data_IF_141051006317
#
_entry.id   IF_141051006317
#
_cell.length_a   1.000
_cell.length_b   1.000
_cell.length_c   1.000
_cell.angle_alpha   90.00
_cell.angle_beta   90.00
_cell.angle_gamma   90.00
#
_symmetry.space_group_name_H-M   'P 1'
#
loop_
_entity.id
_entity.type
_entity.pdbx_description
1 polymer ?
#
# COMPACT_ATOMS: atom_id res chain seq x y z
N UNK A 1 13.65 9.69 -34.29
CA UNK A 1 14.04 11.18 -34.44
C UNK A 1 13.16 11.08 -33.09
N UNK A 2 13.58 12.24 -32.17
CA UNK A 2 13.32 13.09 -31.43
C UNK A 2 12.92 14.09 -31.42
N UNK A 3 11.61 15.30 -31.34
CA UNK A 3 11.02 16.12 -31.33
C UNK A 3 11.54 16.48 -30.02
N UNK A 4 11.85 18.15 -30.03
CA UNK A 4 12.31 18.75 -29.12
C UNK A 4 10.87 19.80 -28.60
N UNK A 5 10.52 19.18 -27.19
CA UNK A 5 9.01 20.28 -26.54
C UNK A 5 9.64 20.91 -25.74
N UNK A 6 9.30 22.33 -26.18
CA UNK A 6 9.61 23.44 -25.24
C UNK A 6 8.26 23.43 -24.01
N UNK A 7 8.51 23.86 -22.90
CA UNK A 7 7.08 23.82 -21.67
C UNK A 7 6.92 22.83 -21.22
N UNK A 8 7.09 21.63 -21.57
CA UNK A 8 6.77 19.97 -21.14
C UNK A 8 7.22 20.42 -19.27
N UNK A 9 6.26 19.91 -18.26
CA UNK A 9 6.25 20.02 -17.11
C UNK A 9 6.58 21.71 -16.65
N UNK A 10 5.43 22.55 -17.12
CA UNK A 10 5.41 23.64 -16.30
C UNK A 10 5.60 23.62 -14.56
N UNK A 11 6.82 24.91 -14.14
CA UNK A 11 7.20 24.44 -12.45
C UNK A 11 8.08 23.35 -12.20
N UNK A 12 8.69 22.57 -12.67
CA UNK A 12 10.07 21.64 -12.59
C UNK A 12 11.48 22.79 -12.62
N UNK A 13 11.75 22.31 -11.23
CA UNK A 13 13.13 23.55 -10.93
C UNK A 13 14.13 22.41 -11.57
N UNK A 14 13.90 20.76 -12.29
CA UNK A 14 15.05 20.93 -12.53
C UNK A 14 15.16 20.64 -14.35
N UNK A 15 16.33 20.96 -15.13
CA UNK A 15 16.75 20.43 -16.22
C UNK A 15 16.22 19.37 -16.69
N UNK A 16 15.11 19.85 -17.49
CA UNK A 16 14.31 18.90 -18.19
C UNK A 16 14.99 18.44 -19.30
N UNK A 17 15.08 17.41 -19.60
CA UNK A 17 15.90 16.59 -21.28
C UNK A 17 15.03 17.40 -22.43
N UNK A 18 15.94 17.64 -23.03
CA UNK A 18 14.60 18.34 -24.61
C UNK A 18 14.42 17.78 -25.53
N UNK A 19 15.07 16.51 -25.63
CA UNK A 19 14.82 15.78 -26.38
C UNK A 19 14.16 14.03 -25.83
N UNK A 20 12.78 14.07 -26.42
CA UNK A 20 11.97 13.10 -26.39
C UNK A 20 11.62 12.39 -28.16
N UNK A 21 11.63 11.07 -28.08
CA UNK A 21 11.24 10.34 -28.65
C UNK A 21 9.73 10.54 -29.15
N UNK A 22 9.36 10.49 -30.30
CA UNK A 22 8.05 11.10 -30.96
C UNK A 22 7.33 9.91 -30.65
N UNK A 23 5.81 10.24 -30.23
CA UNK A 23 4.84 8.63 -30.17
C UNK A 23 4.57 8.15 -31.60
N UNK A 24 4.38 9.16 -32.41
CA UNK A 24 3.77 8.96 -33.33
C UNK A 24 4.59 8.51 -34.14
N UNK A 25 5.80 8.28 -33.84
CA UNK A 25 6.68 7.65 -34.62
C UNK A 25 7.10 6.47 -33.91
N UNK A 26 6.70 5.65 -32.71
CA UNK A 26 6.95 4.37 -31.67
C UNK A 26 5.23 3.76 -32.32
N UNK A 27 4.17 4.54 -32.78
CA UNK A 27 3.03 4.00 -32.93
C UNK A 27 2.89 3.32 -34.53
N UNK A 28 4.33 3.83 -35.55
CA UNK A 28 4.78 3.44 -36.62
C UNK A 28 5.56 1.83 -36.70
N UNK A 29 5.94 2.25 -35.41
CA UNK A 29 6.96 0.60 -35.22
C UNK A 29 6.22 -0.88 -35.38
N UNK A 30 6.57 -1.60 -36.31
CA UNK A 30 5.68 -2.74 -36.57
C UNK A 30 6.89 -3.67 -35.86
N UNK A 31 6.55 -4.55 -35.10
CA UNK A 31 7.15 -5.97 -34.19
C UNK A 31 6.58 -7.05 -35.12
N UNK A 32 7.70 -7.74 -35.60
CA UNK A 32 7.19 -8.79 -36.33
C UNK A 32 7.70 -9.85 -35.30
N UNK A 33 6.92 -11.08 -34.94
CA UNK A 33 7.28 -12.10 -33.98
C UNK A 33 8.68 -12.88 -34.34
N UNK A 34 9.17 -12.66 -35.87
CA UNK A 34 10.33 -13.24 -36.37
C UNK A 34 11.63 -12.57 -36.04
N UNK A 35 11.21 -10.65 -36.04
CA UNK A 35 12.31 -10.32 -35.50
C UNK A 35 12.75 -9.89 -33.69
N UNK A 36 12.06 -11.07 -32.94
CA UNK A 36 11.98 -10.92 -31.35
C UNK A 36 12.83 -11.21 -31.28
N UNK A 37 13.73 -10.25 -30.44
CA UNK A 37 15.00 -11.18 -29.79
C UNK A 37 13.84 -11.86 -28.11
N UNK A 38 14.69 -12.83 -28.12
CA UNK A 38 14.41 -13.54 -26.36
C UNK A 38 15.39 -13.08 -25.79
N UNK A 39 14.55 -12.78 -24.75
CA UNK A 39 15.29 -12.17 -23.44
C UNK A 39 15.05 -12.45 -22.17
N UNK A 40 15.99 -13.02 -22.24
CA UNK A 40 16.28 -14.65 -21.17
C UNK A 40 15.96 -14.40 -19.94
N UNK A 41 16.52 -12.77 -19.59
CA UNK A 41 16.35 -12.09 -18.17
C UNK A 41 14.98 -11.98 -17.59
N UNK A 42 14.26 -11.54 -18.77
CA UNK A 42 12.26 -11.48 -18.90
C UNK A 42 11.87 -12.90 -18.56
N UNK A 43 12.16 -13.61 -18.82
CA UNK A 43 11.78 -15.27 -18.97
C UNK A 43 12.30 -15.76 -17.79
N UNK A 44 13.51 -15.20 -17.35
CA UNK A 44 13.33 -15.50 -15.69
C UNK A 44 12.43 -15.03 -14.80
N UNK A 45 11.35 -14.21 -15.15
CA UNK A 45 10.54 -13.73 -14.23
C UNK A 45 9.33 -14.75 -14.58
N UNK A 46 9.14 -15.87 -15.10
CA UNK A 46 8.11 -16.76 -15.58
C UNK A 46 8.00 -18.00 -14.44
N UNK A 47 7.07 -17.82 -14.08
CA UNK A 47 7.05 -18.67 -12.74
C UNK A 47 5.54 -19.22 -13.04
N UNK A 48 5.06 -20.60 -12.37
CA UNK A 48 4.12 -21.12 -12.11
C UNK A 48 3.44 -21.42 -10.58
N UNK A 49 2.69 -20.99 -10.41
CA UNK A 49 2.20 -21.04 -8.74
C UNK A 49 1.15 -21.78 -8.95
N UNK A 50 0.59 -23.19 -7.85
CA UNK A 50 -0.73 -23.12 -8.04
C UNK A 50 -0.94 -23.74 -6.57
N UNK A 51 -2.32 -22.72 -6.03
CA UNK A 51 -2.38 -22.52 -4.76
C UNK A 51 -3.89 -23.37 -4.31
N UNK A 52 -4.06 -24.45 -3.14
CA UNK A 52 -5.40 -24.87 -2.88
C UNK A 52 -5.74 -24.77 -1.70
N UNK A 53 -6.85 -24.58 -1.30
CA UNK A 53 -7.11 -24.01 0.08
C UNK A 53 -8.46 -24.65 0.57
N UNK A 54 -8.34 -25.07 1.44
CA UNK A 54 -9.52 -25.73 1.81
C UNK A 54 -9.65 -25.22 3.30
N UNK A 55 -11.28 -24.37 3.64
CA UNK A 55 -11.97 -23.80 4.64
C UNK A 55 -12.90 -24.40 5.06
N UNK A 56 -13.20 -24.35 6.62
CA UNK A 56 -14.18 -24.38 7.22
C UNK A 56 -14.21 -23.31 8.39
N UNK A 57 -15.75 -22.87 8.85
CA UNK A 57 -16.21 -21.67 9.55
C UNK A 57 -17.39 -21.92 10.16
N UNK A 58 -17.35 -21.59 11.60
CA UNK A 58 -18.47 -22.00 12.71
C UNK A 58 -18.50 -20.34 12.87
N UNK A 59 -19.52 -19.51 12.82
CA UNK A 59 -19.90 -18.39 13.50
C UNK A 59 -21.33 -18.45 14.32
N UNK A 60 -21.16 -17.68 15.39
CA UNK A 60 -22.56 -17.71 16.79
C UNK A 60 -22.64 -16.32 17.00
N UNK A 61 -23.66 -15.88 16.99
CA UNK A 61 -24.71 -14.75 17.08
C UNK A 61 -25.08 -15.12 18.78
N UNK A 62 -25.25 -14.27 19.47
CA UNK A 62 -25.55 -13.93 20.90
C UNK A 62 -26.50 -12.24 20.84
N UNK A 63 -27.74 -12.63 21.17
CA UNK A 63 -28.48 -10.94 21.39
C UNK A 63 -28.17 -11.42 23.62
N UNK A 64 -27.46 -10.94 24.22
CA UNK A 64 -27.38 -10.99 25.54
C UNK A 64 -28.13 -9.74 26.38
N UNK A 65 -29.03 -9.54 26.04
CA UNK A 65 -30.41 -8.65 26.45
C UNK A 65 -30.59 -7.66 25.47
N UNK A 66 -31.14 -6.51 25.80
CA UNK A 66 -31.59 -5.42 24.97
C UNK A 66 -30.63 -4.66 24.44
N UNK A 67 -29.46 -4.57 24.78
CA UNK A 67 -28.20 -4.13 24.74
C UNK A 67 -27.36 -4.16 24.58
N UNK A 68 -27.01 -5.42 24.77
CA UNK A 68 -25.48 -6.09 25.03
C UNK A 68 -25.62 -7.24 23.70
N UNK A 69 -24.92 -7.11 22.33
CA UNK A 69 -24.87 -8.49 21.38
C UNK A 69 -23.01 -8.99 21.35
N UNK A 70 -23.56 -9.74 21.36
CA UNK A 70 -21.75 -10.86 20.80
C UNK A 70 -22.10 -11.28 19.39
N UNK A 71 -20.84 -11.77 18.60
CA UNK A 71 -20.72 -12.71 17.83
C UNK A 71 -19.47 -13.25 17.57
N UNK A 72 -19.37 -14.85 18.06
CA UNK A 72 -18.33 -15.34 18.61
C UNK A 72 -17.78 -16.25 17.00
N UNK A 73 -16.89 -16.12 16.02
CA UNK A 73 -16.20 -16.82 14.93
C UNK A 73 -15.16 -17.45 15.00
N UNK A 74 -15.24 -18.72 14.63
CA UNK A 74 -13.98 -19.61 14.44
C UNK A 74 -13.79 -20.25 12.58
N UNK A 75 -12.71 -19.70 12.20
CA UNK A 75 -12.38 -20.04 10.75
C UNK A 75 -11.05 -20.89 10.77
N UNK A 76 -10.84 -21.71 10.20
CA UNK A 76 -9.73 -22.90 9.79
C UNK A 76 -9.52 -22.46 8.70
N UNK A 77 -8.50 -22.82 8.10
CA UNK A 77 -7.57 -22.43 6.58
C UNK A 77 -6.31 -23.71 6.15
N UNK A 78 -6.83 -24.64 5.33
CA UNK A 78 -5.07 -25.56 5.19
C UNK A 78 -4.97 -25.02 3.89
N UNK A 79 -4.05 -24.56 3.61
CA UNK A 79 -3.14 -23.99 2.25
C UNK A 79 -2.03 -24.69 1.71
N UNK A 80 -2.20 -25.18 0.75
CA UNK A 80 -1.05 -26.10 -0.18
C UNK A 80 -0.74 -25.00 -1.05
N UNK A 81 0.35 -25.31 -1.30
CA UNK A 81 1.08 -24.02 -2.31
C UNK A 81 2.36 -25.52 -2.99
N UNK A 82 2.19 -24.88 -4.24
CA UNK A 82 3.34 -26.06 -5.12
C UNK A 82 3.96 -24.41 -6.15
N UNK A 83 5.00 -24.49 -5.90
CA UNK A 83 5.75 -23.48 -6.95
C UNK A 83 6.84 -23.86 -8.19
N UNK A 84 7.23 -23.57 -8.88
CA UNK A 84 8.43 -23.58 -10.11
C UNK A 84 8.35 -22.69 -10.78
N UNK A 85 10.03 -22.26 -11.28
CA UNK A 85 10.58 -21.22 -11.90
C UNK A 85 11.52 -21.46 -12.65
N UNK A 86 12.42 -20.56 -12.93
CA UNK A 86 13.82 -20.39 -13.57
C UNK A 86 14.89 -20.10 -12.62
N UNK A 87 16.56 -20.49 -12.52
CA UNK A 87 17.13 -19.59 -12.55
C UNK A 87 17.65 -18.74 -13.42
N UNK A 88 18.28 -17.70 -12.98
CA UNK A 88 19.02 -17.23 -14.57
C UNK A 88 19.96 -16.78 -14.12
N UNK A 89 20.75 -16.80 -14.83
CA UNK A 89 22.24 -16.24 -14.53
C UNK A 89 23.30 -15.57 -16.00
N UNK A 90 23.34 -14.96 -15.79
CA UNK A 90 24.37 -13.83 -16.41
C UNK A 90 25.93 -13.60 -16.22
N UNK A 91 27.09 -14.89 -16.55
CA UNK A 91 27.79 -14.56 -16.37
C UNK A 91 29.03 -13.37 -16.57
N UNK A 92 30.55 -13.20 -16.54
CA UNK A 92 31.17 -11.80 -16.63
C UNK A 92 31.76 -11.67 -18.23
N UNK A 93 30.91 -12.61 -18.88
CA UNK A 93 31.27 -12.53 -20.37
C UNK A 93 29.93 -12.27 -21.04
N UNK A 94 28.79 -12.19 -20.12
CA UNK A 94 27.40 -11.34 -20.50
C UNK A 94 27.26 -12.68 -21.23
N UNK A 95 27.27 -14.14 -21.06
CA UNK A 95 26.31 -15.21 -21.44
C UNK A 95 25.69 -15.59 -20.21
N UNK A 96 23.80 -15.67 -20.67
CA UNK A 96 22.75 -16.03 -19.89
C UNK A 96 22.80 -17.49 -20.32
N UNK A 97 21.96 -17.78 -19.46
CA UNK A 97 21.79 -19.21 -18.98
C UNK A 97 20.29 -18.91 -18.04
N UNK A 98 18.84 -20.13 -18.30
CA UNK A 98 17.93 -20.37 -17.57
C UNK A 98 17.86 -21.47 -17.28
N UNK A 99 17.86 -22.13 -15.68
CA UNK A 99 17.58 -23.59 -15.23
C UNK A 99 16.58 -23.51 -14.52
N UNK A 100 15.84 -24.76 -14.92
CA UNK A 100 14.03 -25.37 -14.16
C UNK A 100 14.69 -25.00 -12.52
N UNK A 101 14.00 -24.79 -11.45
CA UNK A 101 14.25 -25.00 -9.75
C UNK A 101 13.48 -25.96 -9.69
N UNK A 102 12.75 -26.35 -10.24
CA UNK A 102 12.05 -27.45 -9.91
C UNK A 102 10.89 -27.27 -9.04
N UNK A 103 10.31 -27.99 -8.30
CA UNK A 103 8.54 -27.84 -7.65
C UNK A 103 9.23 -27.82 -6.18
N UNK A 104 8.58 -26.79 -5.90
CA UNK A 104 8.36 -26.71 -3.95
C UNK A 104 6.91 -26.73 -3.89
N UNK A 105 6.89 -27.54 -2.79
CA UNK A 105 5.74 -27.46 -1.91
C UNK A 105 5.98 -27.20 -0.23
N UNK A 106 4.80 -25.77 -0.63
CA UNK A 106 4.45 -25.85 0.91
C UNK A 106 3.28 -25.81 1.71
N UNK A 107 3.08 -26.16 2.82
CA UNK A 107 1.44 -26.66 3.41
C UNK A 107 1.56 -25.92 4.80
N UNK A 108 0.64 -25.36 4.85
CA UNK A 108 0.36 -24.90 6.25
C UNK A 108 -1.20 -24.75 7.11
N UNK A 109 -1.36 -24.16 7.81
CA UNK A 109 -2.81 -24.61 8.66
C UNK A 109 -2.81 -23.17 9.62
N UNK A 110 -3.67 -22.21 9.10
CA UNK A 110 -4.13 -20.99 10.04
C UNK A 110 -5.37 -21.54 10.59
N UNK A 111 -5.24 -20.65 11.81
CA UNK A 111 -6.67 -20.79 12.53
C UNK A 111 -7.00 -19.02 13.14
N UNK A 112 -8.15 -19.48 13.13
CA UNK A 112 -8.65 -17.72 12.83
C UNK A 112 -9.85 -17.31 13.13
N UNK A 113 -9.61 -16.86 14.62
CA UNK A 113 -10.69 -17.18 15.60
C UNK A 113 -10.86 -15.41 15.70
N UNK A 114 -12.59 -15.32 16.26
CA UNK A 114 -12.81 -13.56 16.08
C UNK A 114 -13.77 -13.65 17.14
N UNK A 115 -13.79 -12.64 17.92
CA UNK A 115 -14.69 -12.32 18.96
C UNK A 115 -15.35 -10.49 18.94
N UNK A 116 -16.55 -10.05 18.25
CA UNK A 116 -16.89 -9.16 18.26
C UNK A 116 -18.12 -8.55 19.77
N UNK A 117 -18.24 -7.85 20.21
CA UNK A 117 -18.72 -7.07 21.43
C UNK A 117 -19.52 -6.06 21.23
N UNK A 118 -20.83 -5.72 21.00
CA UNK A 118 -21.63 -4.76 20.79
C UNK A 118 -22.46 -4.39 21.71
N UNK A 119 -22.25 -2.93 22.34
CA UNK A 119 -22.70 -2.57 23.47
C UNK A 119 -23.89 -0.92 22.91
N UNK A 120 -25.06 -0.94 22.71
CA UNK A 120 -26.13 -0.19 22.55
C UNK A 120 -25.92 1.02 24.20
N UNK A 121 -25.55 1.84 23.84
CA UNK A 121 -25.31 3.16 25.36
C UNK A 121 -27.03 3.83 24.86
N UNK A 122 -27.23 3.97 23.78
CA UNK A 122 -28.80 4.62 24.04
C UNK A 122 -28.98 4.81 22.25
N UNK A 123 -30.27 4.88 21.99
CA UNK A 123 -30.49 4.73 20.19
C UNK A 123 -29.33 5.06 19.21
N UNK A 124 -29.01 6.09 19.58
CA UNK A 124 -28.24 6.69 18.88
C UNK A 124 -26.40 6.76 19.14
N UNK A 125 -26.64 6.18 20.04
CA UNK A 125 -25.06 5.56 20.52
C UNK A 125 -24.75 3.69 20.39
N UNK A 126 -23.17 4.03 20.29
CA UNK A 126 -22.72 2.37 19.97
C UNK A 126 -21.47 2.25 20.29
N UNK A 127 -21.00 1.30 21.42
CA UNK A 127 -19.74 1.08 21.96
C UNK A 127 -19.38 0.01 21.35
N UNK A 128 -18.20 -0.53 20.61
CA UNK A 128 -18.00 -2.06 19.76
C UNK A 128 -16.49 -1.95 20.42
N UNK A 129 -16.49 -3.50 20.78
CA UNK A 129 -14.83 -4.38 20.88
C UNK A 129 -14.65 -5.39 20.29
N UNK A 130 -13.83 -5.67 19.72
CA UNK A 130 -13.38 -6.57 19.11
C UNK A 130 -11.35 -7.39 19.43
N UNK A 131 -12.04 -8.54 19.27
CA UNK A 131 -10.54 -9.21 18.78
C UNK A 131 -10.50 -10.62 17.85
N UNK A 132 -9.61 -10.25 17.13
CA UNK A 132 -9.55 -11.00 15.92
C UNK A 132 -8.26 -11.75 15.26
N UNK A 133 -8.01 -12.65 14.71
CA UNK A 133 -7.06 -12.96 14.27
C UNK A 133 -6.95 -12.83 12.93
N UNK A 134 -5.98 -12.56 11.97
CA UNK A 134 -6.16 -11.77 10.49
C UNK A 134 -4.67 -12.56 10.10
N UNK A 135 -4.89 -12.66 8.86
CA UNK A 135 -3.35 -13.25 8.03
C UNK A 135 -2.96 -12.59 6.48
N UNK A 136 -2.24 -12.16 6.32
CA UNK A 136 -1.66 -11.84 4.95
C UNK A 136 -0.77 -12.52 4.36
N UNK A 137 -1.16 -13.60 2.80
CA UNK A 137 -0.05 -14.29 2.20
C UNK A 137 0.80 -13.44 1.41
N UNK A 138 2.13 -14.33 1.39
CA UNK A 138 3.00 -13.30 0.38
C UNK A 138 2.98 -13.25 -0.96
N UNK A 139 3.36 -12.77 -1.96
CA UNK A 139 3.12 -12.74 -3.12
C UNK A 139 3.80 -14.05 -3.45
N UNK A 140 3.09 -14.26 -4.70
CA UNK A 140 3.62 -15.58 -5.29
C UNK A 140 4.97 -15.79 -5.63
N UNK A 141 4.78 -14.47 -6.89
CA UNK A 141 7.02 -14.58 -6.98
C UNK A 141 7.97 -14.01 -5.73
N UNK A 142 7.77 -14.07 -4.84
CA UNK A 142 8.41 -13.91 -3.46
C UNK A 142 8.77 -15.68 -3.10
N UNK A 143 7.55 -16.57 -3.13
CA UNK A 143 7.31 -17.80 -3.03
C UNK A 143 7.72 -18.55 -3.89
N UNK A 144 8.63 -18.22 -5.11
CA UNK A 144 9.04 -19.26 -5.89
C UNK A 144 10.79 -19.00 -5.38
N UNK A 145 11.15 -20.82 -5.38
CA UNK A 145 12.45 -20.49 -4.97
C UNK A 145 13.78 -20.65 -6.46
N UNK A 146 13.38 -19.42 -6.58
CA UNK A 146 14.66 -18.92 -8.24
C UNK A 146 15.71 -18.10 -7.19
N UNK A 147 17.18 -17.80 -7.73
CA UNK A 147 17.53 -17.12 -8.32
C UNK A 147 18.16 -16.42 -9.63
N UNK A 148 17.93 -15.35 -9.65
CA UNK A 148 18.93 -14.32 -10.88
C UNK A 148 20.11 -13.47 -10.21
N UNK A 149 21.37 -13.74 -11.06
CA UNK A 149 22.33 -13.02 -10.84
C UNK A 149 22.77 -12.91 -12.11
N UNK A 150 23.17 -11.33 -11.84
CA UNK A 150 24.12 -10.68 -12.74
C UNK A 150 25.24 -10.08 -12.48
N UNK A 151 26.52 -11.19 -12.54
CA UNK A 151 27.86 -11.71 -12.33
C UNK A 151 28.57 -9.85 -12.57
N UNK A 152 28.47 -9.67 -13.40
CA UNK A 152 28.98 -8.64 -14.16
C UNK A 152 29.17 -7.41 -13.09
N UNK A 153 27.58 -6.85 -13.12
CA UNK A 153 26.85 -5.75 -12.02
C UNK A 153 26.79 -6.42 -10.58
N UNK A 154 27.52 -7.56 -10.39
CA UNK A 154 26.92 -7.94 -8.72
C UNK A 154 25.41 -7.85 -8.32
N UNK A 155 24.53 -7.95 -8.99
CA UNK A 155 23.49 -8.15 -8.05
C UNK A 155 22.42 -9.45 -8.73
N UNK A 156 22.14 -9.30 -7.37
CA UNK A 156 20.91 -10.74 -7.63
C UNK A 156 19.89 -10.51 -6.80
N UNK A 157 18.80 -11.59 -7.15
CA UNK A 157 17.23 -11.23 -6.53
C UNK A 157 17.35 -12.72 -6.33
N UNK A 158 16.55 -13.09 -5.27
CA UNK A 158 16.52 -14.62 -4.42
C UNK A 158 14.85 -14.79 -4.09
N UNK A 159 14.37 -15.36 -4.43
CA UNK A 159 12.91 -16.00 -3.78
C UNK A 159 13.26 -16.74 -3.04
N UNK A 160 12.24 -17.12 -2.02
CA UNK A 160 12.21 -17.94 -0.42
C UNK A 160 10.85 -18.63 -0.41
N UNK A 161 10.79 -20.09 -1.33
CA UNK A 161 9.70 -20.63 -0.55
C UNK A 161 9.24 -21.16 0.98
N UNK A 162 10.09 -20.67 1.50
CA UNK A 162 9.71 -20.85 3.04
C UNK A 162 8.97 -19.76 3.75
N UNK A 163 8.83 -18.82 3.11
CA UNK A 163 8.22 -17.49 3.74
C UNK A 163 6.71 -18.03 4.66
N UNK A 164 6.41 -17.44 5.70
CA UNK A 164 5.47 -17.79 6.18
C UNK A 164 4.37 -16.19 6.25
N UNK A 165 3.17 -16.73 5.98
CA UNK A 165 2.02 -15.60 5.82
C UNK A 165 2.36 -14.78 7.07
N UNK A 166 2.38 -13.46 7.28
CA UNK A 166 2.18 -12.26 7.93
C UNK A 166 0.76 -12.82 9.16
N UNK A 167 0.78 -13.16 9.71
CA UNK A 167 -0.26 -13.18 10.95
C UNK A 167 -0.59 -12.03 11.97
N UNK A 168 -1.70 -11.54 12.00
CA UNK A 168 -1.84 -10.05 13.39
C UNK A 168 -3.17 -10.97 14.00
N UNK A 169 -3.23 -10.44 15.27
CA UNK A 169 -3.85 -10.42 16.34
C UNK A 169 -4.05 -8.69 16.63
N UNK A 170 -5.75 -8.55 16.12
CA UNK A 170 -6.13 -7.43 16.09
C UNK A 170 -7.37 -7.20 17.27
N UNK A 171 -7.00 -6.03 17.82
CA UNK A 171 -7.91 -5.38 19.13
C UNK A 171 -8.51 -3.88 18.92
N UNK A 172 -9.77 -3.95 18.79
CA UNK A 172 -10.25 -2.86 18.94
C UNK A 172 -11.18 -2.84 19.44
N UNK A 173 -11.73 -1.20 19.83
CA UNK A 173 -12.11 -0.56 20.43
C UNK A 173 -12.72 0.71 19.62
N UNK A 174 -13.98 0.55 19.72
CA UNK A 174 -14.71 1.79 18.97
C UNK A 174 -15.98 2.50 19.57
N UNK A 175 -16.18 3.74 19.68
CA UNK A 175 -17.37 4.57 20.18
C UNK A 175 -17.91 5.46 19.05
N UNK A 176 -19.18 5.13 19.04
CA UNK A 176 -19.63 5.71 17.26
C UNK A 176 -21.39 6.35 18.06
N UNK A 177 -21.47 8.17 18.12
CA UNK A 177 -22.69 8.52 18.35
C UNK A 177 -23.20 9.03 16.80
N UNK A 178 -24.55 8.57 16.63
CA UNK A 178 -25.38 9.56 15.40
C UNK A 178 -25.93 10.72 15.74
N UNK A 179 -25.88 11.64 15.14
CA UNK A 179 -26.83 13.06 15.43
C UNK A 179 -27.97 12.82 15.09
N UNK A 180 -29.17 13.43 15.69
CA UNK A 180 -30.87 13.04 14.67
C UNK A 180 -30.64 14.02 13.44
N UNK A 181 -29.96 15.23 13.23
CA UNK A 181 -29.78 15.34 11.84
C UNK A 181 -28.64 14.47 10.95
N UNK A 182 -28.28 15.32 10.07
CA UNK A 182 -27.17 13.92 9.45
C UNK A 182 -25.51 14.32 10.18
N UNK A 183 -25.21 13.39 10.33
CA UNK A 183 -24.12 13.31 10.87
C UNK A 183 -23.73 12.67 11.83
N UNK A 184 -22.20 12.43 12.56
CA UNK A 184 -21.70 11.03 13.32
C UNK A 184 -20.99 12.07 14.05
N UNK A 185 -20.18 11.09 15.28
CA UNK A 185 -18.89 11.27 16.13
C UNK A 185 -18.30 9.72 16.23
N UNK A 186 -17.06 9.57 15.51
CA UNK A 186 -16.66 7.69 15.86
C UNK A 186 -14.95 8.70 16.31
N UNK A 187 -14.99 7.23 17.60
CA UNK A 187 -13.67 7.62 18.30
C UNK A 187 -12.93 6.04 17.93
N UNK A 188 -11.84 6.12 18.20
CA UNK A 188 -11.56 4.45 17.41
C UNK A 188 -9.94 4.37 18.45
N UNK A 189 -9.73 3.15 19.26
CA UNK A 189 -8.30 2.65 19.74
C UNK A 189 -8.21 1.50 18.73
N UNK A 190 -7.16 1.27 18.54
CA UNK A 190 -6.42 -0.52 18.00
C UNK A 190 -5.37 -0.56 18.39
N UNK A 191 -5.10 -1.96 18.79
CA UNK A 191 -3.48 -2.39 18.65
C UNK A 191 -3.54 -3.86 17.78
N UNK A 192 -2.34 -3.51 17.12
CA UNK A 192 -1.57 -5.06 16.58
C UNK A 192 -0.86 -5.86 17.03
N UNK A 193 -0.62 -7.10 17.04
CA UNK A 193 0.42 -7.68 17.23
C UNK A 193 0.64 -8.73 16.22
N UNK A 194 1.54 -8.46 15.35
CA UNK A 194 1.86 -8.53 13.67
C UNK A 194 3.18 -9.64 14.13
N UNK A 195 3.18 -10.78 13.31
CA UNK A 195 4.18 -11.75 13.30
C UNK A 195 4.54 -11.88 11.64
N UNK A 196 6.08 -12.35 11.62
CA UNK A 196 6.46 -12.54 10.14
C UNK A 196 5.89 -11.58 9.05
N UNK A 197 6.37 -10.19 9.77
CA UNK A 197 6.12 -9.20 8.74
C UNK A 197 7.09 -9.59 7.25
N UNK A 198 6.89 -10.05 6.20
CA UNK A 198 6.95 -10.13 5.17
C UNK A 198 7.79 -8.86 4.45
N UNK A 199 9.18 -8.45 3.68
CA UNK A 199 9.29 -7.24 3.12
C UNK A 199 10.07 -7.31 1.95
N UNK A 200 10.41 -6.60 1.33
CA UNK A 200 11.50 -6.98 0.16
C UNK A 200 12.42 -6.38 0.72
N UNK A 201 13.68 -6.88 1.42
CA UNK A 201 14.78 -6.48 1.52
C UNK A 201 16.27 -6.37 0.80
N UNK A 202 17.13 -5.46 0.68
CA UNK A 202 18.65 -5.18 0.31
C UNK A 202 19.30 -5.93 0.81
N UNK A 203 20.29 -6.37 0.62
CA UNK A 203 21.40 -7.14 1.65
C UNK A 203 22.59 -7.30 0.61
N UNK A 204 23.95 -7.33 1.51
CA UNK A 204 25.18 -7.63 0.56
C UNK A 204 25.33 -9.06 1.22
N UNK A 205 26.11 -10.03 -0.01
CA UNK A 205 26.35 -11.30 0.49
C UNK A 205 27.46 -11.82 -0.43
N UNK A 206 28.53 -12.19 0.00
CA UNK A 206 29.43 -12.95 -0.99
C UNK A 206 28.75 -14.31 -2.09
N UNK A 207 29.51 -14.05 -3.44
CA UNK A 207 29.14 -15.03 -4.02
C UNK A 207 29.27 -16.75 -3.75
N UNK A 208 30.13 -16.75 -3.00
CA UNK A 208 29.99 -17.93 -2.17
C UNK A 208 28.79 -18.13 -1.26
N UNK A 209 28.37 -17.51 0.04
CA UNK A 209 27.35 -17.66 0.40
C UNK A 209 25.65 -17.60 -0.38
N UNK A 210 26.24 -17.06 -1.43
CA UNK A 210 24.90 -17.48 -2.10
C UNK A 210 24.65 -18.75 -3.12
N UNK A 211 26.11 -19.59 -3.15
CA UNK A 211 25.75 -20.30 -3.65
C UNK A 211 27.12 -20.63 -5.21
N UNK A 212 27.56 -19.39 -5.39
CA UNK A 212 28.49 -19.57 -6.38
C UNK A 212 29.98 -19.95 -6.06
N UNK A 213 30.58 -21.52 -6.12
CA UNK A 213 31.74 -21.73 -5.65
C UNK A 213 32.40 -21.19 -5.98
N UNK A 214 33.31 -20.68 -5.02
CA UNK A 214 34.66 -19.78 -5.38
C UNK A 214 34.82 -18.34 -5.54
N UNK A 215 33.72 -17.76 -5.90
CA UNK A 215 33.27 -16.21 -5.88
C UNK A 215 33.14 -15.63 -4.89
N UNK A 216 34.08 -15.30 -4.43
CA UNK A 216 34.34 -14.21 -2.99
C UNK A 216 33.84 -12.40 -3.20
N UNK A 217 33.13 -12.32 -4.05
CA UNK A 217 32.94 -11.09 -5.12
C UNK A 217 31.40 -10.32 -3.86
N UNK A 218 31.36 -9.40 -3.88
CA UNK A 218 30.20 -8.77 -2.83
C UNK A 218 29.03 -8.79 -3.70
N UNK A 219 27.68 -9.37 -3.79
CA UNK A 219 26.63 -9.07 -4.25
C UNK A 219 25.72 -7.95 -3.46
N UNK A 220 24.70 -7.11 -3.75
CA UNK A 220 23.62 -6.53 -3.70
C UNK A 220 22.61 -7.31 -4.15
N UNK A 221 21.59 -8.16 -2.81
CA UNK A 221 20.99 -8.81 -2.91
C UNK A 221 19.54 -8.25 -2.61
N UNK A 222 18.55 -8.74 -3.50
CA UNK A 222 16.96 -8.04 -3.35
C UNK A 222 16.48 -9.56 -2.95
N UNK A 223 15.79 -9.50 -1.88
CA UNK A 223 14.88 -10.88 -1.21
C UNK A 223 13.85 -10.13 -0.63
N UNK A 224 12.96 -11.00 -0.50
CA UNK A 224 11.67 -11.13 0.14
C UNK A 224 11.81 -12.36 1.52
N UNK A 225 11.28 -11.26 2.37
CA UNK A 225 11.70 -12.72 4.14
C UNK A 225 10.69 -12.10 4.99
N UNK A 226 10.60 -13.13 5.93
CA UNK A 226 10.35 -12.65 6.66
C UNK A 226 10.77 -11.47 8.39
N UNK A 227 11.28 -10.44 7.98
CA UNK A 227 11.98 -9.84 8.33
C UNK A 227 11.95 -9.44 9.92
N UNK A 228 10.93 -8.86 10.12
CA UNK A 228 10.52 -8.82 11.56
C UNK A 228 9.41 -9.05 12.44
N UNK A 229 8.61 -9.01 13.42
CA UNK A 229 7.43 -8.74 13.98
C UNK A 229 7.27 -7.51 14.31
N UNK A 230 5.74 -6.97 14.33
CA UNK A 230 5.79 -5.34 14.94
C UNK A 230 4.60 -5.38 15.38
N UNK A 231 4.52 -4.40 16.69
CA UNK A 231 3.44 -3.68 17.05
C UNK A 231 3.01 -2.56 16.18
N UNK A 232 1.33 -2.34 16.39
CA UNK A 232 0.91 -1.22 16.16
C UNK A 232 -0.38 -0.87 16.60
N UNK A 233 0.12 0.63 17.13
CA UNK A 233 -0.81 0.85 18.60
C UNK A 233 -1.38 2.25 17.50
N UNK A 234 -2.52 2.43 17.85
CA UNK A 234 -3.34 4.13 17.07
C UNK A 234 -4.72 4.66 17.80
N UNK A 235 -4.97 5.46 17.36
CA UNK A 235 -5.70 6.59 17.64
C UNK A 235 -6.88 6.87 16.59
N UNK A 236 -8.08 6.57 15.98
CA UNK A 236 -8.68 6.90 14.92
C UNK A 236 -9.90 8.81 15.60
N UNK A 237 -10.32 9.46 15.16
CA UNK A 237 -11.22 10.32 15.43
C UNK A 237 -12.10 10.48 13.88
N UNK A 238 -13.10 10.48 13.77
CA UNK A 238 -14.11 10.90 12.33
C UNK A 238 -14.94 11.76 13.79
N UNK A 239 -15.13 12.56 11.96
CA UNK A 239 -16.15 13.57 12.49
C UNK A 239 -17.16 14.24 11.27
N UNK A 240 -18.52 14.12 11.01
CA UNK A 240 -19.30 14.43 10.00
C UNK A 240 -20.57 15.16 10.30
N UNK A 241 -20.62 16.14 10.37
CA UNK A 241 -21.90 17.30 10.34
C UNK A 241 -22.12 18.26 9.34
N UNK A 242 -23.58 18.46 9.06
CA UNK A 242 -23.83 19.68 8.18
C UNK A 242 -24.01 20.61 9.78
N UNK A 243 -23.88 22.18 9.05
CA UNK A 243 -23.75 23.24 9.64
C UNK A 243 -25.57 23.94 10.49
N UNK A 244 -26.49 22.97 10.11
CA UNK A 244 -28.41 23.01 10.05
C UNK A 244 -28.20 22.93 11.54
N UNK A 245 -27.10 22.78 12.86
CA UNK A 245 -27.91 22.39 14.47
C UNK A 245 -27.40 24.24 14.82
N UNK A 246 -26.14 25.54 13.72
CA UNK A 246 -25.78 26.50 14.08
C UNK A 246 -27.14 27.33 14.02
N UNK A 247 -27.56 26.79 12.03
CA UNK A 247 -28.67 27.70 11.98
C UNK A 247 -29.61 26.67 10.47
N UNK A 248 -30.78 26.73 10.61
CA UNK A 248 -31.38 25.60 9.95
C UNK A 248 -30.72 26.55 8.16
N UNK A 249 -30.45 27.48 8.14
CA UNK A 249 -29.96 28.63 6.67
C UNK A 249 -28.77 27.62 6.14
N UNK A 250 -28.22 27.21 7.17
CA UNK A 250 -26.60 26.84 7.12
C UNK A 250 -26.75 25.19 6.71
N UNK A 251 -28.22 24.86 6.87
CA UNK A 251 -27.64 22.82 6.44
C UNK A 251 -27.45 22.53 5.28
N UNK A 252 -27.09 23.06 3.98
CA UNK A 252 -26.40 23.22 3.27
C UNK A 252 -25.62 22.80 3.24
N UNK A 253 -24.86 23.27 4.56
CA UNK A 253 -23.33 23.31 4.36
C UNK A 253 -22.98 22.36 5.46
N UNK A 254 -21.71 21.50 5.44
CA UNK A 254 -21.29 20.35 6.50
C UNK A 254 -19.67 20.36 6.35
N UNK A 255 -19.15 19.74 7.47
CA UNK A 255 -17.89 19.44 7.30
C UNK A 255 -17.80 17.80 7.49
N UNK A 256 -16.42 17.37 7.13
CA UNK A 256 -16.07 15.88 6.97
C UNK A 256 -14.83 16.17 7.24
N UNK A 257 -14.22 15.54 8.59
CA UNK A 257 -12.98 15.18 9.17
C UNK A 257 -12.22 13.78 9.45
N UNK A 258 -11.79 13.20 9.38
CA UNK A 258 -11.49 12.13 9.81
C UNK A 258 -9.60 12.48 10.44
N UNK A 259 -8.98 11.79 11.68
CA UNK A 259 -7.58 12.09 11.74
C UNK A 259 -6.88 10.69 12.39
N UNK A 260 -6.02 9.88 12.21
CA UNK A 260 -5.47 8.69 12.79
C UNK A 260 -3.73 9.25 12.92
N UNK A 261 -4.02 8.84 14.47
CA UNK A 261 -2.31 8.62 14.90
C UNK A 261 -1.64 7.21 14.69
N UNK A 262 -0.87 6.73 14.29
CA UNK A 262 -0.41 5.29 14.42
C UNK A 262 1.24 5.18 15.08
N UNK A 263 1.16 4.86 16.01
CA UNK A 263 2.66 4.11 16.21
C UNK A 263 2.99 2.97 15.56
N UNK A 264 4.42 2.38 15.58
CA UNK A 264 5.00 1.08 14.98
C UNK A 264 5.62 0.81 15.73
N UNK A 265 6.16 -0.03 16.19
CA UNK A 265 7.64 -0.60 16.30
C UNK A 265 7.53 -2.28 16.14
N UNK A 266 8.86 -2.22 15.60
CA UNK A 266 9.58 -3.64 14.85
C UNK A 266 10.71 -4.37 16.23
N UNK A 267 9.94 -5.93 16.27
CA UNK A 267 11.04 -6.62 17.47
C UNK A 267 11.47 -7.86 16.28
N UNK A 268 12.66 -8.19 17.00
CA UNK A 268 13.43 -8.98 16.00
C UNK A 268 13.97 -8.42 14.82
N UNK A 269 14.00 -7.70 14.65
CA UNK A 269 14.80 -7.10 13.41
C UNK A 269 15.78 -7.14 13.30
N UNK A 270 16.68 -6.66 14.27
CA UNK A 270 18.56 -7.20 13.82
C UNK A 270 19.34 -8.67 14.26
N UNK A 271 18.19 -9.16 14.82
CA UNK A 271 18.53 -11.00 14.94
C UNK A 271 18.18 -11.41 13.56
N UNK A 272 17.35 -11.09 12.63
CA UNK A 272 17.15 -11.38 11.15
C UNK A 272 17.88 -10.77 9.85
N UNK A 273 18.26 -9.18 10.24
CA UNK A 273 19.03 -8.74 9.19
C UNK A 273 19.92 -8.47 9.30
N UNK A 274 20.80 -8.91 10.64
CA UNK A 274 22.02 -8.94 11.24
C UNK A 274 22.80 -7.62 11.60
N UNK A 275 21.34 -6.23 11.67
CA UNK A 275 21.71 -4.90 12.17
C UNK A 275 22.10 -5.01 13.74
N UNK A 276 23.42 -4.26 14.29
CA UNK A 276 23.42 -3.71 15.62
C UNK A 276 21.82 -3.39 16.60
N UNK A 277 21.64 -3.46 17.17
CA UNK A 277 20.65 -3.05 18.36
C UNK A 277 20.62 -1.53 18.60
N UNK A 278 19.81 -1.13 18.59
CA UNK A 278 19.35 0.64 19.39
C UNK A 278 18.49 1.37 19.12
N UNK A 279 18.13 1.23 17.97
CA UNK A 279 16.61 2.23 17.12
C UNK A 279 15.79 1.26 17.39
N UNK A 280 14.68 2.10 17.61
CA UNK A 280 12.75 1.98 17.07
C UNK A 280 12.89 2.23 16.07
N UNK A 281 12.85 1.07 15.20
CA UNK A 281 12.92 1.04 13.70
C UNK A 281 10.94 0.78 13.92
N UNK A 282 10.47 1.85 12.80
CA UNK A 282 9.31 1.91 12.18
C UNK A 282 8.71 1.03 11.15
N UNK A 283 7.94 0.28 11.30
CA UNK A 283 7.39 -0.75 10.11
C UNK A 283 7.04 0.38 8.74
N UNK A 284 7.98 -0.33 8.04
CA UNK A 284 7.59 0.46 6.58
C UNK A 284 6.13 0.45 6.09
N UNK A 285 6.07 1.50 5.30
CA UNK A 285 4.59 2.12 4.52
C UNK A 285 3.10 2.32 6.16
N UNK A 286 3.84 2.51 6.74
CA UNK A 286 2.79 2.95 7.96
C UNK A 286 3.41 4.53 7.88
N UNK A 287 2.37 5.51 8.07
CA UNK A 287 2.45 7.21 8.37
C UNK A 287 2.16 7.09 9.49
N UNK A 288 2.71 8.05 10.88
CA UNK A 288 2.38 8.28 11.76
C UNK A 288 1.26 8.98 11.61
N UNK A 289 1.00 10.00 11.05
CA UNK A 289 -0.18 10.91 10.94
C UNK A 289 -0.97 10.44 9.83
N UNK A 290 -2.08 10.73 10.14
CA UNK A 290 -2.83 10.66 8.80
C UNK A 290 -4.37 11.72 8.84
N UNK A 291 -4.42 12.13 8.02
CA UNK A 291 -5.56 13.18 7.97
C UNK A 291 -6.53 13.69 6.76
N UNK A 292 -8.09 13.44 6.97
CA UNK A 292 -9.05 13.98 5.52
C UNK A 292 -9.54 14.91 6.40
N UNK A 293 -9.89 16.25 5.54
CA UNK A 293 -10.99 17.19 5.86
C UNK A 293 -11.53 17.73 4.73
N UNK A 294 -13.18 17.40 4.55
CA UNK A 294 -13.68 18.28 3.30
C UNK A 294 -14.48 18.99 4.02
N UNK A 295 -14.93 20.11 3.29
CA UNK A 295 -16.32 21.23 3.74
C UNK A 295 -16.74 20.85 2.10
N UNK A 296 -17.83 20.96 2.57
CA UNK A 296 -18.81 20.60 1.29
C UNK A 296 -20.00 21.66 1.18
N UNK A 297 -20.61 22.13 0.51
CA UNK A 297 -22.20 22.72 -0.30
C UNK A 297 -23.12 21.60 -1.21
N UNK A 298 -24.16 21.31 -0.20
CA UNK A 298 -25.07 21.30 -1.03
C UNK A 298 -26.69 21.43 -1.19
N UNK A 299 -26.99 22.31 -2.02
CA UNK A 299 -28.36 22.73 -2.24
C UNK A 299 -28.92 23.17 -3.35
N UNK A 300 -30.14 22.75 -3.89
CA UNK A 300 -30.47 22.89 -5.47
C UNK A 300 -30.35 22.36 -6.59
N UNK A 301 -29.00 21.56 -6.30
CA UNK A 301 -28.62 20.23 -7.25
C UNK A 301 -27.32 21.28 -7.33
N UNK A 302 -26.89 21.92 -6.44
CA UNK A 302 -25.34 22.81 -6.93
C UNK A 302 -24.61 21.67 -5.52
N UNK A 303 -23.73 20.79 -6.36
CA UNK A 303 -23.05 20.28 -5.27
C UNK A 303 -20.98 20.46 -5.08
N UNK A 304 -20.82 21.55 -4.19
CA UNK A 304 -19.22 21.63 -4.42
C UNK A 304 -18.71 21.12 -2.85
N UNK A 305 -17.46 20.39 -2.73
CA UNK A 305 -16.32 20.08 -2.17
C UNK A 305 -15.43 20.42 -2.11
N UNK A 306 -14.73 20.72 -1.25
CA UNK A 306 -13.43 21.36 -0.73
C UNK A 306 -12.67 19.66 -0.20
N UNK A 307 -11.83 19.12 -0.64
CA UNK A 307 -11.34 18.13 0.32
C UNK A 307 -9.27 18.30 0.14
N UNK A 308 -9.12 18.01 2.04
CA UNK A 308 -7.45 18.15 2.00
C UNK A 308 -7.01 16.58 2.61
N UNK A 309 -6.14 16.41 2.24
CA UNK A 309 -5.57 14.66 2.42
C UNK A 309 -4.27 15.35 2.73
N UNK A 310 -3.65 14.54 4.04
CA UNK A 310 -2.29 14.76 4.88
C UNK A 310 -1.52 13.63 5.04
N UNK A 311 -0.76 13.26 4.88
CA UNK A 311 0.16 11.78 5.29
C UNK A 311 1.74 11.98 5.90
N UNK A 312 2.02 12.23 7.15
CA UNK A 312 3.26 12.08 7.23
C UNK A 312 4.70 11.58 6.07
N UNK A 313 5.53 11.68 6.25
CA UNK A 313 6.46 10.83 6.01
C UNK A 313 6.78 9.60 6.47
N UNK A 314 7.05 8.56 5.89
CA UNK A 314 7.03 7.16 5.98
C UNK A 314 7.84 6.71 5.14
N UNK A 315 9.21 5.07 6.11
CA UNK A 315 9.57 4.57 5.38
C UNK A 315 9.15 3.59 4.36
N UNK A 316 9.60 3.87 3.21
CA UNK A 316 9.13 3.01 1.86
C UNK A 316 9.67 1.91 1.98
N UNK A 317 11.33 1.92 1.58
CA UNK A 317 12.05 1.21 1.81
C UNK A 317 12.96 0.49 2.33
N UNK A 318 13.26 -0.39 3.39
CA UNK A 318 14.40 -0.41 4.31
C UNK A 318 15.48 -0.63 3.72
N UNK A 319 16.60 -0.29 4.04
CA UNK A 319 17.71 -1.07 3.69
C UNK A 319 18.19 -1.97 4.96
N UNK A 320 18.74 -3.02 4.50
CA UNK A 320 19.66 -4.04 5.44
C UNK A 320 20.88 -3.77 5.75
N UNK A 321 21.62 -3.13 5.22
CA UNK A 321 22.93 -2.61 5.24
C UNK A 321 23.03 -1.39 5.98
N UNK A 322 22.73 -0.45 6.20
CA UNK A 322 22.69 0.69 6.35
C UNK A 322 21.17 1.42 6.21
N UNK A 323 20.59 1.79 7.90
CA UNK A 323 19.70 2.62 7.82
C UNK A 323 19.61 4.07 7.65
N UNK A 324 20.74 4.41 7.64
CA UNK A 324 20.98 5.90 6.80
C UNK A 324 20.98 5.80 5.41
N UNK A 325 20.90 4.73 4.81
CA UNK A 325 20.18 4.07 2.80
C UNK A 325 18.81 3.90 2.94
N UNK A 326 17.64 3.86 4.11
CA UNK A 326 16.31 4.03 4.14
C UNK A 326 15.37 5.03 2.85
N UNK A 327 14.86 4.23 2.44
CA UNK A 327 13.66 5.57 1.27
C UNK A 327 12.73 5.59 2.07
N UNK A 328 12.70 7.08 2.37
CA UNK A 328 11.59 7.79 2.79
C UNK A 328 10.27 7.92 1.47
N UNK A 329 9.13 7.78 1.43
CA UNK A 329 8.25 8.67 0.91
C UNK A 329 8.00 9.45 1.43
N UNK A 330 7.81 10.76 1.28
CA UNK A 330 8.33 12.32 1.77
C UNK A 330 6.28 12.23 2.02
N UNK A 331 6.16 13.86 3.24
CA UNK A 331 4.78 13.99 3.28
C UNK A 331 3.86 14.47 2.19
N UNK A 332 2.95 14.22 2.18
CA UNK A 332 2.15 15.05 1.34
C UNK A 332 0.73 15.54 1.69
N UNK A 333 0.76 16.23 0.98
CA UNK A 333 -0.64 17.67 0.89
C UNK A 333 -1.38 17.58 -0.48
N UNK A 334 -2.39 17.20 -0.35
CA UNK A 334 -3.75 17.16 -1.55
C UNK A 334 -4.68 17.92 -1.45
N UNK A 335 -4.95 19.28 -1.94
CA UNK A 335 -6.27 19.82 -2.24
C UNK A 335 -6.86 19.76 -3.32
N UNK A 336 -7.74 19.18 -3.25
CA UNK A 336 -8.28 18.91 -4.44
C UNK A 336 -10.45 19.68 -4.51
N UNK A 337 -10.47 20.36 -5.34
CA UNK A 337 -12.18 20.77 -5.33
C UNK A 337 -12.99 19.98 -6.59
N UNK A 338 -14.11 19.70 -5.94
CA UNK A 338 -15.03 19.23 -6.90
C UNK A 338 -16.09 19.85 -6.99
N UNK A 339 -16.89 20.21 -7.85
CA UNK A 339 -17.90 21.17 -8.31
C UNK A 339 -19.33 20.47 -9.24
N UNK A 340 -20.40 20.78 -9.20
CA UNK A 340 -21.07 20.03 -9.90
C UNK A 340 -22.99 20.78 -9.98
N UNK A 341 -23.53 20.84 -10.93
CA UNK A 341 -24.81 21.47 -11.10
C UNK A 341 -25.77 20.35 -11.75
N UNK A 342 -26.51 19.87 -11.25
CA UNK A 342 -27.44 19.28 -11.09
C UNK A 342 -29.08 19.42 -11.99
N UNK A 343 -29.70 19.43 -13.09
CA UNK A 343 -31.03 19.93 -13.29
C UNK A 343 -31.49 19.16 -13.71
N UNK A 344 -33.02 19.10 -14.13
CA UNK A 344 -34.03 18.15 -15.08
C UNK A 344 -35.09 17.34 -14.16
N UNK A 345 -35.82 17.36 -14.29
CA UNK A 345 -36.85 15.99 -13.86
C UNK A 345 -37.16 14.49 -14.40
N UNK A 346 -37.02 14.78 -15.53
CA UNK A 346 -36.97 13.46 -15.90
C UNK A 346 -35.99 12.79 -16.61
N UNK A 347 -35.26 13.69 -17.65
CA UNK A 347 -33.86 13.51 -18.37
C UNK A 347 -33.09 14.83 -16.90
N UNK A 348 -32.06 13.76 -16.34
CA UNK A 348 -31.11 14.68 -15.53
C UNK A 348 -29.79 14.97 -15.96
N UNK A 349 -29.76 16.46 -16.66
CA UNK A 349 -28.38 17.05 -16.90
C UNK A 349 -27.28 17.11 -15.77
N UNK A 350 -26.06 17.09 -15.86
CA UNK A 350 -25.12 17.37 -14.71
C UNK A 350 -23.77 18.06 -15.69
N UNK A 351 -23.49 19.01 -15.03
CA UNK A 351 -21.85 19.51 -15.57
C UNK A 351 -21.19 19.51 -14.49
N UNK A 352 -20.19 19.40 -14.44
CA UNK A 352 -18.99 19.04 -13.35
C UNK A 352 -17.93 19.34 -13.69
N UNK A 353 -16.82 20.01 -12.85
CA UNK A 353 -15.78 20.19 -12.51
C UNK A 353 -14.74 19.85 -11.49
N UNK A 354 -13.27 19.21 -11.86
CA UNK A 354 -12.76 18.57 -10.78
C UNK A 354 -11.20 19.32 -10.90
N UNK A 355 -10.85 19.43 -10.10
CA UNK A 355 -9.52 19.62 -9.88
C UNK A 355 -8.93 18.96 -8.63
N UNK A 356 -7.52 18.54 -9.31
CA UNK A 356 -6.84 17.62 -7.99
C UNK A 356 -5.61 18.50 -8.02
N UNK A 357 -5.19 18.42 -7.06
CA UNK A 357 -4.03 18.82 -6.55
C UNK A 357 -3.41 20.02 -6.50
N UNK A 358 -4.46 20.74 -6.01
CA UNK A 358 -4.25 22.44 -5.99
C UNK A 358 -3.27 22.99 -5.38
N UNK A 359 -2.57 22.34 -4.52
CA UNK A 359 -1.14 22.84 -4.37
C UNK A 359 -0.19 22.18 -5.08
N UNK A 360 -0.40 21.37 -5.72
CA UNK A 360 1.09 21.58 -6.87
C UNK A 360 1.86 20.12 -5.90
N UNK A 361 1.23 19.67 -5.21
CA UNK A 361 2.48 18.20 -4.18
C UNK A 361 3.14 17.55 -5.30
N UNK A 362 4.34 17.87 -5.14
CA UNK A 362 5.17 16.75 -6.00
C UNK A 362 5.12 15.16 -5.12
N UNK A 363 5.46 14.30 -5.90
CA UNK A 363 5.71 12.97 -5.31
C UNK A 363 7.21 13.01 -5.18
N UNK A 364 7.78 12.78 -3.74
CA UNK A 364 9.03 12.46 -3.29
C UNK A 364 9.61 11.40 -2.52
N UNK A 365 10.67 10.96 -3.12
CA UNK A 365 11.49 10.07 -2.08
C UNK A 365 12.99 10.62 -1.82
N UNK A 366 13.02 10.44 -0.53
CA UNK A 366 14.74 10.81 0.19
C UNK A 366 14.88 9.74 1.10
N UNK A 367 16.54 9.44 0.66
CA UNK A 367 17.07 8.78 1.38
C UNK A 367 17.73 8.80 2.89
N UNK A 368 17.25 8.77 4.41
CA UNK A 368 17.87 8.62 5.38
C UNK A 368 17.42 10.29 5.74
N UNK A 369 17.96 11.16 5.46
CA UNK A 369 17.65 12.18 5.56
C UNK A 369 16.87 13.25 4.27
N UNK A 370 16.16 14.22 5.14
CA UNK A 370 15.11 15.08 4.06
C UNK A 370 16.12 15.89 2.72
N UNK A 371 17.15 16.04 3.25
CA UNK A 371 18.31 16.94 2.26
C UNK A 371 18.32 16.02 1.37
N UNK A 372 18.43 14.93 1.21
CA UNK A 372 19.45 13.45 0.64
C UNK A 372 17.94 13.27 -0.38
N UNK A 373 17.62 13.99 -1.45
CA UNK A 373 16.38 14.00 -2.15
C UNK A 373 16.90 12.73 -3.27
N UNK A 374 16.01 11.54 -3.55
CA UNK A 374 16.54 10.67 -4.62
C UNK A 374 15.78 10.75 -5.54
N UNK A 375 14.09 11.35 -5.35
CA UNK A 375 13.51 11.23 -6.57
C UNK A 375 11.96 12.53 -6.60
N UNK A 376 12.09 13.59 -7.35
CA UNK A 376 11.46 14.07 -7.08
C UNK A 376 10.33 14.22 -8.54
N UNK A 377 8.61 13.88 -8.67
CA UNK A 377 8.40 13.83 -9.53
C UNK A 377 7.15 15.30 -9.55
N UNK A 378 6.83 15.59 -10.49
CA UNK A 378 5.48 16.70 -10.70
C UNK A 378 4.68 16.85 -11.72
N UNK A 379 3.78 16.16 -11.25
CA UNK A 379 2.51 16.12 -12.06
C UNK A 379 1.44 17.37 -12.40
N UNK A 380 1.72 18.03 -11.41
CA UNK A 380 0.70 19.35 -11.90
C UNK A 380 -0.45 19.35 -11.03
N UNK A 381 -1.04 20.19 -11.51
CA UNK A 381 -2.79 20.72 -11.01
C UNK A 381 -3.16 20.01 -12.00
N UNK A 382 -4.22 19.24 -11.77
CA UNK A 382 -5.28 18.67 -12.59
C UNK A 382 -6.63 18.75 -13.25
N UNK A 383 -7.06 19.21 -14.12
CA UNK A 383 -8.60 19.58 -14.43
C UNK A 383 -9.15 18.71 -15.28
N UNK A 384 -10.31 18.23 -14.60
CA UNK A 384 -11.47 17.71 -15.87
C UNK A 384 -12.52 18.55 -15.83
N UNK A 385 -13.69 18.28 -16.75
CA UNK A 385 -14.46 19.02 -16.57
C UNK A 385 -15.56 18.19 -17.82
N UNK A 386 -16.74 18.05 -17.50
CA UNK A 386 -17.37 17.47 -18.47
C UNK A 386 -19.60 17.60 -18.14
N UNK A 387 -19.96 16.81 -18.77
CA UNK A 387 -21.70 16.74 -19.21
C UNK A 387 -22.15 15.13 -18.92
N UNK A 388 -22.96 15.00 -18.05
CA UNK A 388 -23.14 13.94 -17.57
C UNK A 388 -25.16 13.92 -17.90
N UNK A 389 -25.45 13.30 -18.87
CA UNK A 389 -27.01 12.71 -18.76
C UNK A 389 -27.70 11.03 -18.36
N UNK A 390 -28.53 11.10 -17.67
CA UNK A 390 -29.30 10.58 -17.27
C UNK A 390 -31.10 10.43 -17.82
N UNK A 391 -30.98 9.68 -19.13
CA UNK A 391 -32.14 9.26 -19.15
C UNK A 391 -33.44 8.77 -18.64
#
# INVERSE_FOLDING_TARGET
>A
MSEVRNGFMPGSQYPLGTQFVDKDYLGTLKFDKADGVEVLEEEAGNYKATEIIHAGYLRFDQELGKRLSSTLGLRIEHTRLTTSGVNYIMDEDENESLNPTGEYKNNYTNLLPSFLLKYKMSEDGNIRASVTKSLSRPKYSALVANKSFNIADLEATIGDPNIKPTTAWNFDLSADYYFKSVGQVSLGLFYKDIKNVNVETLGYYTGEELGLDGNKEEFEVTQNMNAYDASVFGVEAAYQRDFGFIAPSLSCLGFYGNYTYTHTATRNYNDRLGIEDGDDVKMAGSPEHTANASLYFEKNGINVRLSYNFASSFIDAMNTGSRTLDRYYDKVNYLDLNASYTWGKKTKFTVFAEANNLLNQPLRYYQGEKDRTMQVEYYGVKVNAGVKVNL
#
